data_IF_363327122183
#
_entry.id   IF_363327122183
#
_cell.length_a   1.000
_cell.length_b   1.000
_cell.length_c   1.000
_cell.angle_alpha   90.00
_cell.angle_beta   90.00
_cell.angle_gamma   90.00
#
_symmetry.space_group_name_H-M   'P 1'
#
loop_
_entity.id
_entity.type
_entity.pdbx_description
1 polymer ?
#
# COMPACT_ATOMS: atom_id res chain seq x y z
N UNK A 1 11.04 24.89 10.57
CA UNK A 1 12.25 23.78 11.07
C UNK A 1 12.57 22.70 10.19
N UNK A 2 13.60 22.94 9.69
CA UNK A 2 13.68 21.75 8.31
C UNK A 2 14.07 20.32 8.96
N UNK A 3 13.08 19.49 8.18
CA UNK A 3 13.10 18.26 8.28
C UNK A 3 14.39 17.46 8.38
N UNK A 4 14.31 16.23 8.99
CA UNK A 4 15.66 15.42 8.94
C UNK A 4 15.70 13.83 8.63
N UNK A 5 15.75 14.27 7.09
CA UNK A 5 15.09 12.74 6.56
C UNK A 5 16.13 11.68 6.86
N UNK A 6 17.41 11.98 7.43
CA UNK A 6 18.64 11.17 7.77
C UNK A 6 18.13 10.17 9.01
N UNK A 7 17.44 10.72 9.94
CA UNK A 7 17.04 10.64 11.20
C UNK A 7 15.84 9.45 11.36
N UNK A 8 14.80 9.89 10.44
CA UNK A 8 13.41 9.62 9.55
C UNK A 8 13.56 8.26 8.92
N UNK A 9 14.07 7.99 8.06
CA UNK A 9 15.18 6.89 7.28
C UNK A 9 15.59 6.26 8.43
N UNK A 10 16.34 6.24 9.31
CA UNK A 10 17.20 5.33 10.16
C UNK A 10 15.28 4.49 11.05
N UNK A 11 15.03 5.45 11.23
CA UNK A 11 13.86 5.01 12.09
C UNK A 11 13.20 4.31 11.48
N UNK A 12 12.59 4.33 10.35
CA UNK A 12 11.58 3.89 9.48
C UNK A 12 12.41 2.59 9.02
N UNK A 13 13.50 2.60 8.74
CA UNK A 13 14.37 1.64 7.89
C UNK A 13 14.65 0.52 8.70
N UNK A 14 14.84 0.44 10.12
CA UNK A 14 15.11 0.01 11.43
C UNK A 14 13.81 -0.61 11.65
N UNK A 15 12.79 -0.22 11.59
CA UNK A 15 11.20 -0.92 11.74
C UNK A 15 10.78 -1.85 10.91
N UNK A 16 11.17 -1.15 9.43
CA UNK A 16 10.84 -2.49 8.79
C UNK A 16 11.85 -3.68 8.52
N UNK A 17 12.91 -3.18 8.78
CA UNK A 17 13.76 -4.86 9.14
C UNK A 17 13.18 -5.48 10.01
N UNK A 18 12.66 -4.93 11.19
CA UNK A 18 12.52 -5.55 12.20
C UNK A 18 11.08 -6.16 12.19
N UNK A 19 10.42 -5.70 11.21
CA UNK A 19 9.23 -6.17 11.37
C UNK A 19 8.74 -7.21 9.89
N UNK A 20 9.93 -7.97 9.50
CA UNK A 20 9.76 -8.79 8.50
C UNK A 20 8.93 -8.41 7.00
N UNK A 21 9.16 -6.67 7.01
CA UNK A 21 8.78 -6.13 5.81
C UNK A 21 6.90 -6.48 5.95
N UNK A 22 6.61 -6.11 7.36
CA UNK A 22 5.01 -5.65 7.55
C UNK A 22 4.36 -5.05 6.30
N UNK A 23 3.34 -4.88 6.13
CA UNK A 23 2.64 -4.16 5.53
C UNK A 23 2.55 -2.61 5.87
N UNK A 24 2.24 -2.75 7.31
CA UNK A 24 2.47 -0.79 7.95
C UNK A 24 3.46 -0.17 7.86
N UNK A 25 4.84 -1.20 7.98
CA UNK A 25 6.10 -0.72 7.95
C UNK A 25 6.68 -0.38 6.75
N UNK A 26 6.65 -1.15 5.53
CA UNK A 26 6.16 -0.65 3.69
C UNK A 26 5.75 0.27 3.59
N UNK A 27 4.46 1.03 4.21
CA UNK A 27 3.48 2.50 4.17
C UNK A 27 4.44 2.89 4.84
N UNK A 28 5.10 3.25 5.55
CA UNK A 28 5.58 3.94 6.50
C UNK A 28 7.26 4.28 4.98
N UNK A 29 7.31 3.61 4.67
CA UNK A 29 8.53 3.80 3.41
C UNK A 29 8.09 4.04 2.36
N UNK A 30 6.62 4.00 1.89
CA UNK A 30 6.24 4.42 0.72
C UNK A 30 5.82 5.97 1.31
N UNK A 31 5.07 6.46 2.41
CA UNK A 31 5.17 7.81 2.75
C UNK A 31 6.42 9.14 2.51
N UNK A 32 7.14 7.52 3.16
CA UNK A 32 8.54 9.02 2.66
C UNK A 32 8.95 8.84 1.47
N UNK A 33 9.14 7.78 0.79
CA UNK A 33 9.45 7.85 -0.60
C UNK A 33 8.51 9.31 -1.22
N UNK A 34 7.13 9.28 -1.19
CA UNK A 34 6.36 10.08 -1.66
C UNK A 34 6.93 11.78 -1.17
N UNK A 35 7.19 11.50 -0.14
CA UNK A 35 7.64 13.18 0.38
C UNK A 35 8.69 13.15 -0.36
N UNK A 36 9.64 12.67 -0.73
CA UNK A 36 11.15 12.62 -1.24
C UNK A 36 10.94 12.85 -2.49
N UNK A 37 10.06 12.93 -3.27
CA UNK A 37 9.58 12.57 -4.86
C UNK A 37 9.20 14.19 -5.34
N UNK A 38 8.34 14.74 -3.93
CA UNK A 38 7.91 16.39 -3.89
C UNK A 38 8.95 17.13 -3.45
N UNK A 39 10.19 17.01 -2.97
CA UNK A 39 10.74 18.00 -2.55
C UNK A 39 12.17 18.15 -3.18
N UNK A 40 12.91 19.37 -3.41
CA UNK A 40 13.88 19.62 -4.54
C UNK A 40 15.01 18.38 -3.47
N UNK A 41 15.63 17.89 -3.94
CA UNK A 41 16.62 16.88 -3.06
C UNK A 41 18.25 17.15 -3.27
N UNK A 42 18.42 17.62 -1.97
CA UNK A 42 20.00 17.39 -1.80
C UNK A 42 20.80 15.95 -2.27
N UNK A 43 21.87 15.97 -2.75
CA UNK A 43 22.99 14.55 -2.79
C UNK A 43 22.34 13.50 -1.87
N UNK A 44 22.79 14.25 -0.41
CA UNK A 44 22.08 12.66 0.86
C UNK A 44 20.58 12.63 0.54
N UNK A 45 19.73 13.59 0.47
CA UNK A 45 18.01 12.93 0.21
C UNK A 45 17.88 11.86 -0.87
N UNK A 46 19.00 12.12 -2.13
CA UNK A 46 18.60 11.48 -3.10
C UNK A 46 19.21 9.87 -2.88
N UNK A 47 20.29 9.92 -2.08
CA UNK A 47 20.98 8.61 -1.37
C UNK A 47 20.15 8.49 -0.69
N UNK A 48 19.04 8.82 0.12
CA UNK A 48 17.62 8.66 1.16
C UNK A 48 16.83 8.00 0.29
N UNK A 49 16.56 8.51 -1.04
CA UNK A 49 15.84 7.89 -1.68
C UNK A 49 15.95 6.49 -2.44
N UNK A 50 17.63 6.85 -2.71
CA UNK A 50 18.14 5.27 -3.57
C UNK A 50 18.08 3.80 -2.68
N UNK A 51 17.93 4.20 -1.34
CA UNK A 51 17.56 3.01 -0.41
C UNK A 51 16.73 2.68 0.10
N UNK A 52 15.39 3.74 -0.05
CA UNK A 52 14.17 3.25 0.09
C UNK A 52 14.00 2.36 -1.11
N UNK A 53 13.98 2.83 -2.46
CA UNK A 53 13.82 2.28 -3.22
C UNK A 53 14.63 0.66 -3.32
N UNK A 54 15.97 0.65 -3.32
CA UNK A 54 16.28 -1.01 -2.73
C UNK A 54 15.90 -1.90 -1.69
N UNK A 55 15.36 -0.77 -0.38
CA UNK A 55 14.16 -1.38 0.81
C UNK A 55 12.93 -2.08 -0.21
N UNK A 56 12.09 -0.94 -0.65
CA UNK A 56 11.33 -1.38 -1.71
C UNK A 56 11.44 -2.65 -2.79
N UNK A 57 12.93 -2.92 -2.76
CA UNK A 57 12.76 -4.06 -3.96
C UNK A 57 12.76 -3.04 -5.51
N UNK A 58 12.59 -2.22 -5.93
CA UNK A 58 12.72 -1.14 -6.78
C UNK A 58 14.29 -0.90 -7.25
N UNK A 59 14.88 -2.29 -7.62
CA UNK A 59 16.84 -1.77 -8.23
C UNK A 59 17.01 -1.15 -9.24
N UNK A 60 15.66 -1.00 -10.42
CA UNK A 60 16.28 -0.06 -11.47
C UNK A 60 16.25 1.49 -10.76
N UNK A 61 15.03 1.45 -10.36
CA UNK A 61 15.00 2.77 -9.99
C UNK A 61 15.87 3.06 -8.45
N UNK A 62 16.15 2.27 -7.64
CA UNK A 62 17.39 2.47 -6.70
C UNK A 62 19.00 2.96 -7.72
N UNK A 63 19.37 2.09 -8.43
CA UNK A 63 20.50 2.42 -9.29
C UNK A 63 20.36 3.70 -9.80
N UNK A 64 19.34 4.19 -10.51
CA UNK A 64 19.04 5.53 -11.33
C UNK A 64 19.30 6.38 -10.45
N UNK A 65 18.56 6.51 -9.59
CA UNK A 65 18.40 7.81 -8.54
C UNK A 65 20.06 7.72 -7.88
N UNK A 66 20.71 7.04 -7.33
CA UNK A 66 22.21 6.84 -6.74
C UNK A 66 23.20 6.98 -7.64
N UNK A 67 23.12 6.51 -9.08
CA UNK A 67 24.34 6.97 -10.11
C UNK A 67 24.64 8.15 -10.27
N UNK A 68 23.56 9.32 -10.58
CA UNK A 68 24.40 10.36 -10.21
C UNK A 68 25.15 11.42 -9.22
N UNK A 69 24.69 10.51 -8.16
CA UNK A 69 25.09 11.11 -6.47
C UNK A 69 26.27 10.34 -6.39
N UNK A 70 26.57 9.70 -6.78
CA UNK A 70 27.95 8.33 -6.27
C UNK A 70 29.45 8.99 -6.97
N UNK A 71 30.25 9.49 -5.67
CA UNK A 71 31.35 9.31 -5.76
C UNK A 71 31.98 8.38 -5.78
N UNK A 72 32.68 8.54 -6.97
CA UNK A 72 33.76 7.19 -7.79
C UNK A 72 34.88 7.34 -7.20
N UNK A 73 35.49 8.21 -6.32
CA UNK A 73 36.80 8.01 -5.56
C UNK A 73 36.47 7.65 -4.24
N UNK A 74 35.15 7.12 -3.65
CA UNK A 74 35.00 6.79 -2.89
C UNK A 74 34.69 5.43 -2.75
N UNK A 75 35.71 4.72 -2.18
CA UNK A 75 35.71 2.73 -2.84
C UNK A 75 34.32 2.32 -1.82
N UNK A 76 33.46 3.01 -1.35
CA UNK A 76 32.13 2.54 -0.56
C UNK A 76 30.82 2.53 -1.28
N UNK A 77 30.78 3.91 -1.86
CA UNK A 77 30.15 4.53 -2.94
C UNK A 77 30.58 3.48 -4.69
N UNK A 78 31.56 3.35 -5.03
CA UNK A 78 31.57 2.30 -6.07
C UNK A 78 31.22 1.23 -5.91
N UNK A 79 31.53 0.07 -4.74
CA UNK A 79 30.96 -0.74 -4.52
C UNK A 79 29.52 -0.94 -4.41
N UNK A 80 29.12 0.26 -3.88
CA UNK A 80 27.16 -0.32 -3.46
C UNK A 80 26.84 0.23 -4.84
N UNK A 81 26.81 1.21 -6.12
CA UNK A 81 26.69 1.62 -7.14
C UNK A 81 27.20 0.20 -8.19
N UNK A 82 28.17 -0.78 -8.36
CA UNK A 82 28.26 -1.29 -8.69
C UNK A 82 27.29 -2.76 -8.26
N UNK A 83 26.62 -2.97 -7.15
CA UNK A 83 25.92 -3.88 -6.31
C UNK A 83 24.37 -3.06 -7.26
N UNK A 84 24.06 -2.22 -6.75
CA UNK A 84 22.96 -1.55 -7.53
C UNK A 84 22.73 -1.93 -9.12
N UNK A 85 24.05 -1.36 -9.57
CA UNK A 85 23.64 -2.00 -11.22
C UNK A 85 23.87 -3.27 -11.48
N UNK A 86 24.59 -4.23 -10.84
CA UNK A 86 24.19 -5.39 -10.93
C UNK A 86 23.06 -6.32 -10.46
N UNK A 87 22.19 -5.97 -9.28
CA UNK A 87 20.53 -5.49 -8.98
C UNK A 87 19.52 -5.25 -10.33
N UNK A 88 19.85 -3.94 -10.52
CA UNK A 88 19.13 -3.48 -12.07
C UNK A 88 18.83 -4.27 -13.12
N UNK A 89 20.50 -4.63 -13.63
CA UNK A 89 20.07 -5.65 -14.72
C UNK A 89 19.64 -7.08 -14.71
N UNK A 90 19.46 -7.43 -13.63
CA UNK A 90 19.14 -9.11 -13.13
C UNK A 90 17.13 -8.98 -12.49
N UNK A 91 17.31 -7.86 -11.87
CA UNK A 91 15.83 -8.21 -11.19
C UNK A 91 14.92 -6.82 -11.59
N UNK A 92 16.03 -5.76 -12.38
CA UNK A 92 14.63 -4.26 -12.53
C UNK A 92 14.33 -3.94 -11.42
N UNK A 93 12.79 -3.88 -11.71
CA UNK A 93 11.61 -3.48 -11.04
C UNK A 93 10.55 -4.90 -10.58
N UNK A 94 11.14 -5.78 -11.18
CA UNK A 94 10.37 -7.09 -11.18
C UNK A 94 9.74 -7.49 -9.83
N UNK A 95 10.54 -7.47 -9.02
CA UNK A 95 10.20 -8.04 -7.41
C UNK A 95 10.10 -6.83 -6.16
N UNK A 96 9.28 -6.00 -6.99
CA UNK A 96 9.32 -4.46 -6.04
C UNK A 96 8.19 -4.69 -5.43
N UNK A 97 7.97 -4.71 -4.12
CA UNK A 97 7.07 -4.36 -3.23
C UNK A 97 6.07 -3.08 -3.75
N UNK A 98 4.15 -3.61 -3.74
CA UNK A 98 3.62 -2.65 -4.65
C UNK A 98 3.48 -1.83 -2.86
N UNK A 99 2.92 -0.91 -3.18
CA UNK A 99 2.05 0.09 -2.40
C UNK A 99 0.70 -0.38 -2.85
N UNK A 100 0.09 -1.25 -1.75
CA UNK A 100 -1.37 -1.78 -2.01
C UNK A 100 -2.31 -0.91 -1.15
N UNK A 101 -2.03 0.38 -1.05
CA UNK A 101 -3.09 1.61 -0.23
C UNK A 101 -3.46 1.81 -1.98
N UNK A 102 -2.47 2.45 -2.86
CA UNK A 102 -2.70 2.88 -4.16
C UNK A 102 -3.70 1.90 -5.02
N UNK A 103 -3.14 0.25 -5.12
CA UNK A 103 -3.66 -0.48 -5.85
C UNK A 103 -5.05 -0.82 -5.68
N UNK A 104 -5.34 -0.50 -4.41
CA UNK A 104 -6.48 -1.03 -3.51
C UNK A 104 -7.96 0.84 -3.77
N UNK A 105 -8.11 1.01 -5.00
CA UNK A 105 -9.18 2.11 -5.34
C UNK A 105 -10.17 1.37 -4.36
N UNK A 106 -10.39 2.30 -3.26
CA UNK A 106 -11.02 2.19 -2.47
C UNK A 106 -12.69 2.60 -3.01
N UNK A 107 -13.64 1.29 -3.51
CA UNK A 107 -14.80 1.90 -3.93
C UNK A 107 -15.80 2.37 -3.13
N UNK A 108 -16.83 3.18 -3.28
CA UNK A 108 -17.44 4.38 -2.50
C UNK A 108 -18.18 3.31 -1.58
N UNK A 109 -18.76 3.13 -0.32
CA UNK A 109 -19.36 2.50 0.29
C UNK A 109 -20.57 2.65 -0.36
N UNK A 110 -21.89 1.69 -0.53
CA UNK A 110 -23.36 2.09 -0.77
C UNK A 110 -23.84 2.40 0.37
N UNK A 111 -24.21 3.81 0.40
CA UNK A 111 -25.38 4.18 1.40
C UNK A 111 -26.64 3.17 1.29
N UNK A 112 -27.16 2.16 2.38
CA UNK A 112 -28.17 1.49 2.60
C UNK A 112 -29.19 1.93 3.45
N UNK A 113 -30.26 2.39 3.21
CA UNK A 113 -31.85 2.96 3.68
C UNK A 113 -32.53 1.36 4.01
N UNK A 114 -33.22 1.58 4.65
CA UNK A 114 -34.31 0.40 5.31
C UNK A 114 -35.38 0.03 3.95
N UNK A 115 -35.70 0.88 2.85
CA UNK A 115 -36.66 1.04 1.83
C UNK A 115 -35.46 0.34 1.02
N UNK A 116 -34.05 -0.28 1.07
CA UNK A 116 -33.58 -1.04 0.23
C UNK A 116 -33.95 -2.54 0.08
N UNK A 117 -34.16 -2.69 1.70
CA UNK A 117 -34.48 -4.10 2.04
C UNK A 117 -35.71 -5.05 1.60
N UNK A 118 -36.24 -5.89 1.49
CA UNK A 118 -37.43 -6.74 1.18
C UNK A 118 -37.11 -7.97 2.40
N UNK A 119 -38.54 -8.07 3.13
CA UNK A 119 -38.74 -9.26 4.13
C UNK A 119 -39.23 -10.14 3.48
N UNK A 120 -38.48 -11.09 3.34
CA UNK A 120 -39.14 -12.60 2.81
C UNK A 120 -40.30 -13.08 3.40
N UNK A 121 -41.45 -13.17 2.33
CA UNK A 121 -42.79 -13.24 2.92
C UNK A 121 -43.01 -14.46 3.15
N UNK A 122 -42.40 -15.58 3.17
CA UNK A 122 -41.96 -16.83 3.70
C UNK A 122 -42.57 -16.96 5.07
N UNK A 123 -43.43 -17.62 5.65
CA UNK A 123 -43.35 -17.62 7.12
C UNK A 123 -41.73 -18.52 7.90
N UNK A 124 -41.38 -19.12 7.34
CA UNK A 124 -40.36 -19.59 7.63
C UNK A 124 -39.24 -18.54 7.65
N UNK A 125 -39.08 -17.78 7.03
CA UNK A 125 -38.20 -16.73 6.73
C UNK A 125 -38.36 -15.28 7.24
N UNK A 126 -39.13 -15.35 8.03
CA UNK A 126 -39.76 -13.70 8.46
C UNK A 126 -38.19 -13.08 8.76
N UNK A 127 -37.40 -13.77 9.31
CA UNK A 127 -36.10 -13.18 9.80
C UNK A 127 -34.98 -12.60 8.22
N UNK A 128 -35.52 -12.99 7.66
CA UNK A 128 -34.61 -13.04 6.22
C UNK A 128 -34.68 -11.58 5.72
N UNK A 129 -33.50 -10.89 5.56
CA UNK A 129 -33.95 -9.43 4.69
C UNK A 129 -33.02 -9.31 3.04
N UNK A 130 -33.73 -9.36 1.99
CA UNK A 130 -32.82 -9.58 0.79
C UNK A 130 -32.72 -8.07 0.20
N UNK A 131 -31.57 -7.59 -0.31
CA UNK A 131 -31.46 -6.49 -1.16
C UNK A 131 -31.99 -6.13 -2.66
N UNK A 132 -32.89 -5.00 -2.85
CA UNK A 132 -33.63 -5.31 -3.83
C UNK A 132 -33.14 -4.11 -5.00
N UNK A 133 -32.60 -3.38 -5.00
CA UNK A 133 -32.06 -2.50 -5.52
C UNK A 133 -30.70 -1.56 -6.09
N UNK A 134 -30.12 -2.28 -5.08
CA UNK A 134 -28.02 -1.57 -5.09
C UNK A 134 -27.70 -3.17 -4.78
N UNK A 135 -26.10 -2.90 -5.53
CA UNK A 135 -25.57 -3.75 -5.44
C UNK A 135 -24.59 -3.28 -4.29
N UNK A 136 -23.91 -3.87 -3.41
CA UNK A 136 -22.79 -3.32 -2.27
C UNK A 136 -21.57 -3.55 -2.32
N UNK A 137 -20.76 -3.04 -1.40
CA UNK A 137 -19.17 -3.04 -1.49
C UNK A 137 -19.09 -3.86 -0.06
N UNK A 138 -18.36 -4.98 -0.29
CA UNK A 138 -18.16 -5.31 1.03
C UNK A 138 -16.30 -5.93 0.58
N UNK A 139 -15.30 -5.50 1.64
CA UNK A 139 -14.10 -6.14 1.37
C UNK A 139 -13.65 -5.29 -0.11
N UNK A 140 -13.81 -3.67 -0.60
CA UNK A 140 -13.58 -3.52 -1.63
C UNK A 140 -13.68 -4.60 -2.78
N UNK A 141 -14.95 -5.49 -2.19
CA UNK A 141 -15.70 -5.75 -3.52
C UNK A 141 -17.18 -5.73 -4.07
N UNK A 142 -17.27 -5.59 -5.55
CA UNK A 142 -18.94 -5.69 -5.62
C UNK A 142 -19.57 -6.84 -5.57
N UNK A 143 -20.48 -6.81 -4.44
CA UNK A 143 -21.65 -8.13 -4.24
C UNK A 143 -22.95 -7.94 -4.86
N UNK A 144 -22.88 -8.22 -5.51
CA UNK A 144 -24.63 -8.17 -6.80
C UNK A 144 -25.49 -8.66 -5.36
N UNK A 145 -26.51 -7.92 -5.34
CA UNK A 145 -27.74 -7.64 -4.64
C UNK A 145 -28.63 -9.07 -4.63
N UNK A 146 -28.31 -10.23 -5.53
CA UNK A 146 -28.77 -11.30 -5.24
C UNK A 146 -27.82 -12.10 -4.67
N UNK A 147 -26.80 -11.74 -4.21
CA UNK A 147 -25.59 -12.80 -3.35
C UNK A 147 -25.76 -12.21 -1.57
N UNK A 148 -26.25 -11.28 -1.50
CA UNK A 148 -26.33 -10.83 -0.25
C UNK A 148 -27.89 -11.18 0.57
N UNK A 149 -27.86 -11.39 1.52
CA UNK A 149 -28.87 -12.15 2.29
C UNK A 149 -28.55 -11.67 4.00
N UNK A 150 -29.28 -10.58 4.70
CA UNK A 150 -28.89 -10.76 6.05
C UNK A 150 -30.28 -11.66 6.81
N UNK A 151 -29.40 -12.21 7.75
CA UNK A 151 -30.76 -13.25 9.20
C UNK A 151 -30.11 -12.54 10.13
N UNK A 152 -31.22 -12.33 10.91
CA UNK A 152 -31.52 -12.12 12.26
C UNK A 152 -32.21 -13.12 13.24
N UNK A 153 -31.00 -13.37 13.91
CA UNK A 153 -31.72 -14.99 14.69
C UNK A 153 -32.29 -13.92 16.20
N UNK A 154 -33.54 -14.98 16.09
CA UNK A 154 -34.27 -14.44 16.85
C UNK A 154 -35.84 -14.57 16.94
N UNK A 155 -37.00 -14.31 17.54
CA UNK A 155 -38.51 -14.11 17.54
C UNK A 155 -38.40 -12.37 16.69
N UNK A 156 -38.42 -12.67 15.50
CA UNK A 156 -38.75 -10.99 14.54
C UNK A 156 -40.52 -10.58 15.65
N UNK A 157 -40.17 -9.30 16.82
CA UNK A 157 -41.41 -8.73 17.14
C UNK A 157 -41.10 -7.39 16.04
N UNK A 158 -41.38 -7.46 14.70
CA UNK A 158 -41.76 -6.18 13.99
C UNK A 158 -43.29 -5.87 13.45
#
# INVERSE_FOLDING_TARGET
>A
MQKNYQKEYINISTEFRKSKNSKESAGKLFDLLYELEKVNRSQNEEKILSDIYSLLGFHKSAYEVYEPTADLTNRKETKKLYTLEQKAKSHANNFAIKDIRKLRKKKEPVKLLFEDFEIDENEENKNRFLLKNKDIVIFNKLVKKEKFEIYIYGESQI
#
